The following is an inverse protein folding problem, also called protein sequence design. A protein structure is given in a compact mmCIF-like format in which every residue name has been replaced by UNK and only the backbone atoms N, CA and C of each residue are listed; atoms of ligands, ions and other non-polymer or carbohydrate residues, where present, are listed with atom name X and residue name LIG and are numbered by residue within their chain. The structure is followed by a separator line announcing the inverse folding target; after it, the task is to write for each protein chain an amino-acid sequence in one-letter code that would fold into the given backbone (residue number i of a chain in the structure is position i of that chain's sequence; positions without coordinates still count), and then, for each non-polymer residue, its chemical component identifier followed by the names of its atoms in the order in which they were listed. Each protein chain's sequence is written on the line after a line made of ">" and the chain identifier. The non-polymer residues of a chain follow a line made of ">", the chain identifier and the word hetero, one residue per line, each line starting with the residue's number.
data_IF_932439243412
#
_entry.id   IF_932439243412
#
_cell.length_a   1.000
_cell.length_b   1.000
_cell.length_c   1.000
_cell.angle_alpha   90.00
_cell.angle_beta   90.00
_cell.angle_gamma   90.00
#
_symmetry.space_group_name_H-M   'P 1'
#
loop_
_entity.id
_entity.type
_entity.pdbx_description
1 polymer ?
#
# COMPACT_ATOMS: atom_id res chain seq x y z
N UNK A 1 4.53 -24.63 -23.38
CA UNK A 1 3.42 -24.43 -23.18
C UNK A 1 3.46 -24.39 -21.69
N UNK A 2 3.59 -23.42 -21.29
CA UNK A 2 3.87 -23.29 -19.77
C UNK A 2 2.52 -21.98 -19.50
N UNK A 3 1.23 -22.14 -19.65
CA UNK A 3 0.71 -20.95 -18.91
C UNK A 3 0.67 -20.36 -17.85
N UNK A 4 1.74 -19.72 -17.19
CA UNK A 4 1.48 -19.37 -16.23
C UNK A 4 -0.20 -18.50 -15.81
N UNK A 5 -0.82 -18.95 -15.35
CA UNK A 5 -1.91 -18.18 -15.18
C UNK A 5 -1.76 -17.11 -14.17
N UNK A 6 -1.98 -15.92 -14.61
CA UNK A 6 -1.69 -14.79 -13.96
C UNK A 6 -2.28 -14.52 -12.79
N UNK A 7 -3.37 -15.32 -12.44
CA UNK A 7 -3.96 -15.21 -11.22
C UNK A 7 -4.06 -16.03 -9.97
N UNK A 8 -2.80 -16.35 -10.25
CA UNK A 8 -2.11 -17.05 -8.70
C UNK A 8 -1.46 -16.10 -7.84
N UNK A 9 -1.29 -14.88 -9.27
CA UNK A 9 0.11 -14.61 -8.19
C UNK A 9 -0.62 -13.08 -7.59
N UNK A 10 -1.87 -12.72 -7.54
CA UNK A 10 -2.72 -11.75 -6.54
C UNK A 10 -3.32 -12.44 -5.42
N UNK A 11 -2.92 -14.06 -5.22
CA UNK A 11 -3.80 -14.59 -3.91
C UNK A 11 -3.43 -14.19 -2.62
N UNK A 12 -2.06 -14.01 -2.40
CA UNK A 12 -1.19 -13.58 -1.23
C UNK A 12 -0.93 -12.47 -1.18
N UNK A 13 -1.25 -11.20 -1.88
CA UNK A 13 -0.99 -9.83 -1.58
C UNK A 13 -2.06 -8.72 -1.05
N UNK A 14 -3.02 -9.37 -0.68
CA UNK A 14 -3.84 -8.33 0.56
C UNK A 14 -4.04 -9.21 1.52
N UNK A 15 -3.79 -8.54 2.54
CA UNK A 15 -4.29 -8.95 4.46
C UNK A 15 -5.52 -9.59 3.70
N UNK A 16 -5.51 -10.77 4.41
CA UNK A 16 -6.79 -11.27 4.90
C UNK A 16 -7.42 -10.47 6.08
N UNK A 17 -9.05 -9.88 5.56
CA UNK A 17 -9.45 -9.16 7.06
C UNK A 17 -9.17 -10.21 8.18
N UNK A 18 -9.55 -9.32 8.88
CA UNK A 18 -9.20 -10.43 10.46
C UNK A 18 -10.16 -11.69 10.65
N UNK A 19 -11.82 -11.24 9.58
CA UNK A 19 -12.88 -12.32 9.78
C UNK A 19 -13.21 -10.91 8.33
N UNK A 20 -13.81 -11.99 7.40
CA UNK A 20 -14.69 -11.60 6.30
C UNK A 20 -16.25 -11.70 6.48
N UNK A 21 -16.15 -11.96 7.50
CA UNK A 21 -17.79 -11.88 8.25
C UNK A 21 -17.66 -11.21 9.97
N UNK A 22 -18.03 -9.50 9.51
CA UNK A 22 -17.56 -8.62 11.05
C UNK A 22 -18.62 -8.97 12.10
N UNK A 23 -20.38 -9.57 11.33
CA UNK A 23 -21.28 -9.34 12.28
C UNK A 23 -21.16 -10.65 13.10
N UNK A 24 -20.61 -11.76 12.69
CA UNK A 24 -20.50 -13.35 13.11
C UNK A 24 -22.51 -14.12 12.72
N UNK A 25 -22.68 -13.17 11.43
CA UNK A 25 -24.04 -14.02 11.28
C UNK A 25 -23.92 -15.23 10.88
N UNK A 26 -22.73 -16.04 10.13
CA UNK A 26 -22.75 -17.06 9.42
C UNK A 26 -22.85 -16.82 8.09
N UNK A 27 -22.50 -15.46 7.57
CA UNK A 27 -22.25 -15.61 6.10
C UNK A 27 -21.12 -14.31 6.14
N UNK A 28 -20.61 -14.57 4.99
CA UNK A 28 -19.58 -13.74 4.52
C UNK A 28 -19.96 -12.37 3.82
N UNK A 29 -19.80 -11.24 4.20
CA UNK A 29 -20.01 -9.92 3.94
C UNK A 29 -18.94 -10.18 2.25
N UNK A 30 -19.57 -8.84 1.50
CA UNK A 30 -18.92 -8.60 0.11
C UNK A 30 -18.05 -7.46 0.29
N UNK A 31 -16.64 -7.85 0.03
CA UNK A 31 -15.32 -6.91 -0.22
C UNK A 31 -15.91 -6.18 -1.22
N UNK A 32 -15.34 -5.05 -1.24
CA UNK A 32 -15.33 -4.05 -2.36
C UNK A 32 -13.49 -3.12 -2.49
N UNK A 33 -13.36 -2.88 -3.50
CA UNK A 33 -12.11 -2.51 -3.86
C UNK A 33 -11.97 -1.55 -4.95
N UNK A 34 -11.05 -0.26 -4.55
CA UNK A 34 -10.60 0.40 -5.57
C UNK A 34 -9.24 0.15 -5.97
N UNK A 35 -8.62 -0.07 -7.12
CA UNK A 35 -7.18 -0.27 -7.04
C UNK A 35 -6.63 1.23 -7.95
N UNK A 36 -5.42 1.31 -7.81
CA UNK A 36 -4.92 2.44 -8.12
C UNK A 36 -4.05 2.33 -9.28
N UNK A 37 -3.91 2.48 -10.47
CA UNK A 37 -3.45 2.52 -11.81
C UNK A 37 -2.92 3.22 -12.17
N UNK A 38 -1.29 3.48 -12.72
CA UNK A 38 -0.51 4.43 -13.41
C UNK A 38 -0.75 3.89 -14.34
N UNK A 39 -1.25 5.34 -15.31
CA UNK A 39 -2.20 5.45 -16.54
C UNK A 39 -0.94 5.47 -17.77
N UNK A 40 0.25 5.50 -17.80
CA UNK A 40 1.39 5.38 -18.54
C UNK A 40 1.71 4.25 -18.46
N UNK A 41 1.44 2.99 -17.77
CA UNK A 41 2.31 1.41 -17.76
C UNK A 41 1.12 0.92 -17.69
N UNK A 42 -0.24 1.24 -17.21
CA UNK A 42 -1.11 0.21 -16.79
C UNK A 42 -1.23 -0.60 -15.74
N UNK A 43 -0.05 -0.53 -14.66
CA UNK A 43 0.12 -1.22 -13.86
C UNK A 43 -0.68 -0.64 -12.60
N UNK A 44 -1.00 -1.84 -11.73
CA UNK A 44 -1.61 -1.19 -10.18
C UNK A 44 -0.62 -0.99 -9.26
N UNK A 45 -0.63 -0.04 -9.20
CA UNK A 45 0.39 0.84 -8.03
C UNK A 45 -0.15 0.43 -6.47
N UNK A 46 -1.50 0.11 -6.17
CA UNK A 46 -1.81 -0.50 -4.92
C UNK A 46 -3.49 -0.16 -5.33
N UNK A 47 -4.20 -0.16 -3.55
CA UNK A 47 -5.71 -0.42 -4.00
C UNK A 47 -6.14 -0.01 -2.16
N UNK A 48 -7.12 0.16 -2.34
CA UNK A 48 -7.91 0.31 -1.03
C UNK A 48 -9.04 -0.37 -0.98
N UNK A 49 -9.48 -1.32 0.16
CA UNK A 49 -10.25 -2.19 -0.02
C UNK A 49 -11.49 -1.93 1.62
N UNK A 50 -12.52 -2.92 1.24
CA UNK A 50 -13.23 -2.94 2.50
C UNK A 50 -14.76 -3.53 2.62
N UNK A 51 -15.37 -4.33 3.56
CA UNK A 51 -15.99 -4.45 3.53
C UNK A 51 -17.53 -4.01 3.25
N UNK A 52 -18.42 -4.31 2.76
CA UNK A 52 -19.45 -3.89 2.25
C UNK A 52 -21.05 -3.51 3.87
N UNK A 53 -20.20 -4.29 4.65
CA UNK A 53 -21.02 -4.20 6.23
C UNK A 53 -19.75 -3.60 7.27
N UNK A 54 -20.76 -2.90 7.71
CA UNK A 54 -19.45 -2.46 9.22
C UNK A 54 -20.92 -2.78 10.31
N UNK A 55 -20.23 -2.94 11.81
CA UNK A 55 -20.75 -2.97 13.24
C UNK A 55 -21.31 -1.81 14.06
N UNK A 56 -22.34 -2.15 14.37
CA UNK A 56 -23.23 -0.60 15.01
C UNK A 56 -23.14 -1.31 16.23
N UNK A 57 -22.45 -1.10 17.57
CA UNK A 57 -22.58 -1.22 19.34
C UNK A 57 -23.68 -0.08 19.90
N UNK A 58 -24.85 -0.77 20.12
CA UNK A 58 -25.70 0.28 20.79
C UNK A 58 -25.34 0.26 21.96
N UNK A 59 -24.91 1.56 22.63
CA UNK A 59 -25.01 1.52 24.08
C UNK A 59 -25.65 2.12 24.77
N UNK A 60 -27.03 1.64 24.97
CA UNK A 60 -27.82 1.56 25.74
C UNK A 60 -28.41 0.17 26.03
N UNK A 61 -27.89 -0.90 25.44
CA UNK A 61 -28.16 -2.57 25.82
C UNK A 61 -26.84 -3.38 25.28
N UNK A 62 -25.97 -2.62 24.59
CA UNK A 62 -24.95 -3.21 24.21
C UNK A 62 -24.88 -4.34 22.72
N UNK A 63 -25.98 -4.24 22.38
CA UNK A 63 -26.79 -5.21 21.33
C UNK A 63 -25.52 -4.33 19.71
N UNK A 64 -25.01 -5.70 19.12
CA UNK A 64 -24.60 -5.38 17.56
C UNK A 64 -25.85 -5.94 16.64
N UNK A 65 -25.43 -4.77 15.48
CA UNK A 65 -25.26 -5.13 14.25
C UNK A 65 -24.80 -4.95 12.97
N UNK A 66 -25.03 -5.79 12.05
CA UNK A 66 -24.22 -4.96 10.62
C UNK A 66 -25.37 -4.04 10.10
N UNK A 67 -24.72 -3.54 9.55
CA UNK A 67 -25.47 -2.66 8.76
C UNK A 67 -24.82 -2.30 7.34
N UNK A 68 -25.42 -2.08 6.31
CA UNK A 68 -24.84 -2.02 4.67
C UNK A 68 -23.79 -0.49 4.47
N UNK A 69 -22.71 -0.45 4.33
CA UNK A 69 -21.86 0.56 4.04
C UNK A 69 -22.21 1.33 2.71
N UNK A 70 -22.49 1.82 2.43
CA UNK A 70 -22.29 2.67 0.81
C UNK A 70 -21.07 3.75 0.68
N UNK A 71 -20.69 3.34 -0.23
CA UNK A 71 -19.28 4.20 -0.95
C UNK A 71 -19.60 4.93 -2.25
N UNK A 72 -19.13 5.89 -2.26
CA UNK A 72 -18.71 6.85 -3.73
C UNK A 72 -17.24 7.12 -3.42
N UNK A 73 -16.50 7.31 -4.93
CA UNK A 73 -15.57 8.07 -5.01
C UNK A 73 -15.42 9.29 -6.02
N UNK A 74 -14.52 10.12 -5.90
CA UNK A 74 -14.13 11.18 -6.66
C UNK A 74 -12.32 11.60 -7.15
N UNK A 75 -12.16 11.46 -8.39
CA UNK A 75 -10.86 11.77 -8.50
C UNK A 75 -10.84 12.99 -9.18
N UNK A 76 -9.84 13.73 -9.13
CA UNK A 76 -9.56 15.30 -10.06
C UNK A 76 -7.99 14.80 -10.78
N UNK A 77 -7.29 13.36 -10.65
CA UNK A 77 -6.12 13.36 -11.20
C UNK A 77 -4.79 13.39 -10.35
N UNK A 78 -4.90 14.27 -8.97
CA UNK A 78 -4.10 14.32 -8.31
C UNK A 78 -4.03 13.57 -7.03
N UNK A 79 -5.53 13.33 -6.57
CA UNK A 79 -5.61 11.93 -5.64
C UNK A 79 -7.20 11.27 -6.00
N UNK A 80 -7.23 10.58 -4.83
CA UNK A 80 -8.48 9.78 -4.91
C UNK A 80 -9.26 10.33 -3.51
N UNK A 81 -10.28 10.81 -3.69
CA UNK A 81 -11.30 10.92 -2.07
C UNK A 81 -12.70 9.35 -2.53
N UNK A 82 -12.14 9.05 -1.57
CA UNK A 82 -12.91 7.97 -1.00
C UNK A 82 -14.15 8.22 0.30
N UNK A 83 -15.15 8.53 0.29
CA UNK A 83 -16.66 8.85 0.75
C UNK A 83 -17.31 7.28 1.10
N UNK A 84 -17.02 6.57 2.07
CA UNK A 84 -17.44 5.53 3.27
C UNK A 84 -18.65 6.49 4.05
N UNK A 85 -19.93 6.09 3.75
CA UNK A 85 -21.71 6.67 4.07
C UNK A 85 -22.34 5.28 5.17
N UNK A 86 -22.21 5.44 6.53
CA UNK A 86 -22.91 4.87 7.45
C UNK A 86 -24.03 5.55 7.95
N UNK A 87 -24.64 4.45 8.42
CA UNK A 87 -26.05 5.26 9.03
C UNK A 87 -25.64 5.31 10.15
N UNK A 88 -26.86 6.22 11.00
CA UNK A 88 -27.24 7.21 12.01
C UNK A 88 -26.83 5.74 13.34
N UNK A 89 -25.68 5.75 13.87
CA UNK A 89 -25.46 4.86 14.95
C UNK A 89 -26.40 5.37 16.34
N UNK A 90 -27.17 6.32 16.35
CA UNK A 90 -27.76 6.82 17.72
C UNK A 90 -26.61 7.48 18.56
N UNK A 91 -25.64 7.67 18.64
CA UNK A 91 -24.82 7.91 19.61
C UNK A 91 -23.85 6.19 20.63
N UNK A 92 -24.13 5.12 19.06
CA UNK A 92 -23.44 4.14 19.74
C UNK A 92 -21.55 4.06 19.15
N UNK A 93 -21.71 3.13 18.90
CA UNK A 93 -19.99 3.04 18.09
C UNK A 93 -19.77 2.09 17.04
N UNK A 94 -19.10 2.70 16.26
CA UNK A 94 -19.25 1.48 14.90
C UNK A 94 -18.03 1.03 14.53
N UNK A 95 -17.82 -0.23 14.09
CA UNK A 95 -16.16 -0.55 13.72
C UNK A 95 -16.43 -1.04 12.35
N UNK A 96 -15.38 -1.14 11.28
CA UNK A 96 -15.01 -1.55 10.30
C UNK A 96 -13.91 -1.59 9.84
N UNK A 97 -13.66 -2.25 9.01
CA UNK A 97 -11.99 -2.66 9.16
C UNK A 97 -11.82 -2.32 7.45
N UNK A 98 -11.47 -1.29 6.86
CA UNK A 98 -10.94 -0.62 5.53
C UNK A 98 -9.27 -1.14 5.58
N UNK A 99 -8.84 -1.14 4.68
CA UNK A 99 -7.61 -1.70 4.25
C UNK A 99 -7.09 -0.52 3.01
N UNK A 100 -5.68 -0.13 3.14
CA UNK A 100 -4.97 0.35 2.43
C UNK A 100 -4.03 -0.05 1.88
N UNK A 101 -3.49 -0.66 0.89
CA UNK A 101 -2.05 -0.97 0.17
C UNK A 101 -1.34 -0.41 -0.76
N UNK A 102 0.26 0.31 -0.98
CA UNK A 102 0.72 -0.18 -2.10
C UNK A 102 1.41 -1.49 -2.17
N UNK A 103 1.81 -1.30 -3.51
CA UNK A 103 2.23 -2.88 -3.98
C UNK A 103 3.56 -2.48 -4.00
N UNK A 104 4.44 -3.48 -3.16
CA UNK A 104 6.20 -2.92 -3.50
C UNK A 104 6.47 -3.01 -5.02
N UNK A 105 7.17 -1.54 -5.17
CA UNK A 105 7.98 -1.30 -6.13
C UNK A 105 7.21 -0.09 -7.04
N UNK A 106 6.15 0.29 -6.17
CA UNK A 106 5.35 1.74 -6.44
C UNK A 106 5.13 2.61 -5.61
N UNK A 107 6.27 2.92 -4.43
CA UNK A 107 6.18 3.91 -3.69
C UNK A 107 7.14 4.76 -4.66
N UNK A 108 6.28 6.07 -4.45
CA UNK A 108 6.54 7.55 -5.23
C UNK A 108 7.84 8.04 -4.51
N UNK A 109 8.34 7.30 -3.78
CA UNK A 109 9.77 7.58 -2.77
C UNK A 109 10.71 6.70 -3.59
N UNK A 110 11.05 7.71 -4.53
CA UNK A 110 12.71 7.96 -5.61
C UNK A 110 13.31 7.98 -3.87
N UNK A 111 14.16 7.20 -3.31
CA UNK A 111 15.54 7.61 -2.90
C UNK A 111 16.06 8.73 -3.85
N UNK A 112 16.76 10.18 -2.76
CA UNK A 112 17.01 10.50 -3.56
C UNK A 112 18.73 9.65 -4.28
N UNK A 113 18.61 9.90 -5.60
CA UNK A 113 19.62 9.53 -6.30
C UNK A 113 20.54 10.09 -6.10
N UNK A 114 21.89 9.67 -5.68
CA UNK A 114 23.11 10.64 -6.14
C UNK A 114 24.55 9.62 -5.13
N UNK A 115 25.57 10.24 -4.64
CA UNK A 115 26.75 9.85 -4.49
C UNK A 115 26.43 8.63 -3.53
N UNK A 116 25.70 9.06 -2.63
CA UNK A 116 25.31 7.89 -1.08
C UNK A 116 24.09 6.66 -1.47
N UNK A 117 24.13 6.53 -3.18
CA UNK A 117 23.00 5.40 -3.26
C UNK A 117 24.31 4.88 -4.59
N UNK A 118 25.25 4.60 -3.92
CA UNK A 118 26.35 3.26 -4.81
C UNK A 118 25.95 1.95 -4.01
N UNK A 119 26.63 1.00 -4.24
CA UNK A 119 26.53 -0.16 -4.20
C UNK A 119 27.98 -0.10 -3.13
N UNK A 120 27.74 -0.48 -1.81
CA UNK A 120 29.04 -0.81 -1.11
C UNK A 120 30.21 -1.01 -2.04
N UNK A 121 29.89 -1.90 -2.98
CA UNK A 121 31.75 -2.28 -3.76
C UNK A 121 32.11 -0.95 -4.26
N UNK A 122 31.24 0.12 -4.07
CA UNK A 122 31.47 0.90 -5.09
C UNK A 122 32.51 2.00 -4.16
N UNK A 123 31.93 2.15 -3.53
CA UNK A 123 32.88 2.97 -1.97
C UNK A 123 34.59 2.63 -2.03
N UNK A 124 34.75 1.17 -2.02
CA UNK A 124 36.17 0.66 -2.23
C UNK A 124 36.94 0.90 -3.69
N UNK A 125 36.06 1.10 -4.76
CA UNK A 125 37.01 1.58 -6.07
C UNK A 125 36.75 3.15 -5.89
N UNK A 126 35.87 4.08 -5.39
CA UNK A 126 36.26 5.35 -5.13
C UNK A 126 37.52 6.05 -4.42
N UNK A 127 37.37 5.06 -3.18
CA UNK A 127 38.78 5.02 -1.86
C UNK A 127 39.87 4.91 -3.00
N UNK A 128 40.25 3.34 -3.70
CA UNK A 128 41.65 3.49 -3.99
C UNK A 128 41.75 4.49 -5.41
N UNK A 129 40.65 4.73 -6.04
CA UNK A 129 41.42 5.81 -7.10
C UNK A 129 41.66 7.32 -6.37
N UNK A 130 40.95 7.73 -5.69
CA UNK A 130 41.90 9.21 -4.75
C UNK A 130 42.95 8.54 -4.04
N UNK A 131 43.37 7.42 -3.77
CA UNK A 131 44.96 7.60 -3.03
C UNK A 131 45.85 6.86 -4.05
N UNK A 132 45.45 6.37 -4.91
CA UNK A 132 46.43 6.66 -6.58
C UNK A 132 46.70 7.34 -7.33
N UNK A 133 45.95 9.02 -7.14
CA UNK A 133 46.12 10.00 -8.07
C UNK A 133 46.70 11.42 -6.78
N UNK A 134 46.27 10.90 -5.21
CA UNK A 134 46.90 11.43 -4.54
C UNK A 134 48.82 11.09 -4.36
N UNK A 135 49.00 9.62 -4.36
CA UNK A 135 50.10 8.85 -4.36
C UNK A 135 50.93 9.35 -5.92
N UNK A 136 50.21 9.40 -7.01
CA UNK A 136 51.49 9.83 -8.08
C UNK A 136 51.14 11.36 -7.97
N UNK A 137 50.63 11.98 -7.86
CA UNK A 137 50.83 13.62 -7.68
C UNK A 137 51.53 14.13 -6.60
N UNK A 138 52.00 12.98 -5.31
CA UNK A 138 52.72 13.35 -4.39
C UNK A 138 54.42 12.73 -4.67
N UNK A 139 54.24 11.76 -5.62
CA UNK A 139 55.39 11.64 -6.51
C UNK A 139 56.14 12.33 -7.56
N UNK A 140 55.16 12.60 -8.04
CA UNK A 140 55.56 13.65 -8.84
C UNK A 140 55.87 14.89 -8.41
N UNK A 141 55.22 15.46 -7.13
CA UNK A 141 55.86 16.49 -6.72
C UNK A 141 57.26 16.28 -5.64
N UNK A 142 57.67 15.47 -5.79
CA UNK A 142 58.88 15.17 -5.08
C UNK A 142 60.08 14.70 -5.86
N UNK A 143 59.96 14.68 -7.23
CA UNK A 143 61.10 14.93 -8.07
C UNK A 143 61.52 16.09 -8.59
#
# INVERSE_FOLDING_TARGET
>A
DDDHDSEDVMEHLGEEFEDDDEDDDGFEDDVQEISFIEASTDVTRGFYRWLDKAVITHHLNGSQEAVDVDASYWTDGNGLLLFLAYPNFDGGSILHDPSLRLIEGASPFTPPGGLFNLPIESYALIGITVVLIAGVGLAIKRR
#
